data_IF_597998818135
#
_entry.id   IF_597998818135
#
_cell.length_a   1.000
_cell.length_b   1.000
_cell.length_c   1.000
_cell.angle_alpha   90.00
_cell.angle_beta   90.00
_cell.angle_gamma   90.00
#
_symmetry.space_group_name_H-M   'P 1'
#
loop_
_entity.id
_entity.type
_entity.pdbx_description
1 polymer ?
#
# COMPACT_ATOMS: atom_id res chain seq x y z
N UNK A 1 -13.96 -11.07 29.57
CA UNK A 1 -13.17 -9.88 29.23
C UNK A 1 -11.85 -9.31 29.53
N UNK A 2 -10.87 -8.93 28.45
CA UNK A 2 -9.65 -9.14 28.43
C UNK A 2 -9.15 -7.76 29.22
N UNK A 3 -8.34 -7.40 29.69
CA UNK A 3 -7.94 -5.71 30.30
C UNK A 3 -8.27 -4.59 28.79
N UNK A 4 -8.00 -5.27 28.07
CA UNK A 4 -7.69 -4.28 26.90
C UNK A 4 -9.15 -4.00 26.22
N UNK A 5 -10.38 -5.15 26.25
CA UNK A 5 -10.91 -4.57 25.97
C UNK A 5 -12.42 -3.95 26.74
N UNK A 6 -11.96 -4.08 28.68
CA UNK A 6 -12.36 -3.71 29.21
C UNK A 6 -11.83 -2.26 29.39
N UNK A 7 -10.71 -1.33 28.84
CA UNK A 7 -10.35 0.09 29.02
C UNK A 7 -10.73 0.37 27.71
N UNK A 8 -10.67 -0.23 26.54
CA UNK A 8 -11.47 0.81 25.40
C UNK A 8 -13.13 0.33 25.98
N UNK A 9 -13.39 0.02 26.65
CA UNK A 9 -14.91 0.30 27.04
C UNK A 9 -15.03 1.73 27.90
N UNK A 10 -13.85 1.68 28.84
CA UNK A 10 -13.77 2.88 30.26
C UNK A 10 -13.40 4.26 29.03
N UNK A 11 -12.69 4.04 27.82
CA UNK A 11 -12.56 5.05 27.28
C UNK A 11 -13.77 5.62 26.47
N UNK A 12 -14.77 4.67 25.78
CA UNK A 12 -15.56 5.08 25.27
C UNK A 12 -16.63 5.74 26.10
N UNK A 13 -16.34 5.25 27.56
CA UNK A 13 -17.74 5.99 28.30
C UNK A 13 -17.03 7.29 29.11
N UNK A 14 -15.67 7.36 29.08
CA UNK A 14 -15.27 8.85 29.50
C UNK A 14 -15.68 9.88 27.66
N UNK A 15 -16.10 9.15 26.69
CA UNK A 15 -16.13 10.45 25.42
C UNK A 15 -14.61 10.37 24.87
N UNK A 16 -14.26 9.28 24.91
CA UNK A 16 -12.77 9.13 24.00
C UNK A 16 -13.26 7.57 22.70
N UNK A 17 -13.94 8.21 21.95
CA UNK A 17 -14.52 6.65 20.71
C UNK A 17 -13.06 6.28 20.06
N UNK A 18 -11.85 7.63 19.59
CA UNK A 18 -10.66 7.36 19.30
C UNK A 18 -9.51 6.54 19.90
N UNK A 19 -9.84 7.26 21.34
CA UNK A 19 -8.58 6.28 22.09
C UNK A 19 -9.69 4.44 22.75
N UNK A 20 -10.59 4.61 22.32
CA UNK A 20 -11.25 3.36 22.67
C UNK A 20 -10.59 2.43 21.47
N UNK A 21 -11.04 2.46 20.07
CA UNK A 21 -10.64 2.39 18.81
C UNK A 21 -9.16 1.92 19.13
N UNK A 22 -8.12 2.96 18.97
CA UNK A 22 -6.95 2.56 19.47
C UNK A 22 -6.57 1.64 20.10
N UNK A 23 -7.32 1.17 21.29
CA UNK A 23 -6.79 0.11 22.26
C UNK A 23 -6.88 -1.30 21.52
N UNK A 24 -8.78 -1.08 21.25
CA UNK A 24 -9.52 -2.73 20.70
C UNK A 24 -9.05 -2.84 19.56
N UNK A 25 -7.90 -2.07 18.34
CA UNK A 25 -7.89 -2.78 17.11
C UNK A 25 -6.68 -3.70 17.50
N UNK A 26 -5.71 -3.55 18.14
CA UNK A 26 -4.78 -4.29 18.42
C UNK A 26 -4.42 -5.52 18.60
N UNK A 27 -5.73 -5.84 19.33
CA UNK A 27 -5.79 -7.07 20.12
C UNK A 27 -7.01 -7.89 19.92
N UNK A 28 -7.93 -7.19 18.46
CA UNK A 28 -8.91 -7.49 17.81
C UNK A 28 -9.40 -9.14 17.45
N UNK A 29 -8.31 -9.90 17.23
CA UNK A 29 -7.89 -11.10 16.60
C UNK A 29 -7.54 -11.95 18.25
N UNK A 30 -7.87 -11.77 19.10
CA UNK A 30 -7.44 -12.14 20.36
C UNK A 30 -9.38 -12.18 21.08
N UNK A 31 -9.98 -11.51 20.55
CA UNK A 31 -10.96 -11.08 20.91
C UNK A 31 -12.17 -12.24 19.88
N UNK A 32 -13.90 -12.59 20.92
CA UNK A 32 -14.32 -13.20 19.71
C UNK A 32 -14.92 -12.16 19.48
N UNK A 33 -16.02 -11.98 17.87
CA UNK A 33 -16.62 -11.49 17.62
C UNK A 33 -18.18 -11.09 18.30
N UNK A 34 -18.34 -11.69 19.23
CA UNK A 34 -19.81 -11.76 19.86
C UNK A 34 -19.43 -10.73 21.03
N UNK A 35 -17.91 -10.46 21.90
CA UNK A 35 -17.76 -9.80 22.58
C UNK A 35 -17.58 -8.44 22.36
N UNK A 36 -17.06 -8.11 20.95
CA UNK A 36 -16.30 -6.90 20.48
C UNK A 36 -17.82 -6.20 20.14
N UNK A 37 -18.79 -6.70 19.73
CA UNK A 37 -19.67 -6.51 18.60
C UNK A 37 -20.94 -5.40 19.82
N UNK A 38 -20.91 -5.90 20.80
CA UNK A 38 -21.72 -4.33 21.82
C UNK A 38 -20.84 -2.99 21.72
N UNK A 39 -19.49 -3.08 21.75
CA UNK A 39 -18.48 -1.67 22.11
C UNK A 39 -19.27 -1.27 20.65
N UNK A 40 -18.60 -1.51 19.60
CA UNK A 40 -18.36 -1.42 18.16
C UNK A 40 -20.00 -0.78 17.69
N UNK A 41 -21.37 -1.38 18.40
CA UNK A 41 -22.45 -0.56 18.03
C UNK A 41 -22.56 0.63 18.75
N UNK A 42 -22.08 0.76 19.80
CA UNK A 42 -21.95 2.57 20.35
C UNK A 42 -21.04 3.21 19.42
N UNK A 43 -20.28 2.65 18.93
CA UNK A 43 -18.84 3.58 18.62
C UNK A 43 -19.61 3.79 17.17
N UNK A 44 -20.03 2.89 16.33
CA UNK A 44 -20.85 3.28 15.14
C UNK A 44 -21.69 4.02 15.04
N UNK A 45 -23.02 4.47 16.23
CA UNK A 45 -23.79 4.93 16.20
C UNK A 45 -23.35 6.34 16.72
N UNK A 46 -22.37 6.34 17.43
CA UNK A 46 -21.44 7.70 17.88
C UNK A 46 -21.12 8.73 16.85
N UNK A 47 -20.73 7.57 15.47
CA UNK A 47 -19.81 8.30 14.52
C UNK A 47 -20.87 8.31 13.31
N UNK A 48 -22.20 7.68 13.26
CA UNK A 48 -23.24 7.78 12.39
C UNK A 48 -23.08 6.84 11.44
N UNK A 49 -22.80 5.84 11.37
CA UNK A 49 -22.70 4.45 10.98
C UNK A 49 -23.88 3.66 11.48
N UNK A 50 -24.62 3.78 10.81
CA UNK A 50 -26.13 3.18 11.04
C UNK A 50 -25.71 1.58 10.57
N UNK A 51 -25.66 1.53 9.53
CA UNK A 51 -25.41 0.11 9.06
C UNK A 51 -24.13 -1.13 9.94
N UNK A 52 -23.48 -0.02 10.22
CA UNK A 52 -22.52 -0.86 11.22
C UNK A 52 -23.07 -1.16 12.48
N UNK A 53 -23.81 -0.22 12.85
CA UNK A 53 -24.22 0.10 14.16
C UNK A 53 -25.12 -0.97 14.56
N UNK A 54 -26.27 -1.21 13.31
CA UNK A 54 -27.37 -2.28 13.38
C UNK A 54 -26.43 -3.77 12.92
N UNK A 55 -25.40 -3.97 12.27
CA UNK A 55 -24.86 -5.23 11.90
C UNK A 55 -24.37 -5.59 13.63
N UNK A 56 -23.23 -4.66 14.58
CA UNK A 56 -23.34 -4.73 15.37
C UNK A 56 -24.25 -5.73 16.18
N UNK A 57 -25.18 -4.65 16.50
CA UNK A 57 -26.47 -5.01 17.25
C UNK A 57 -26.98 -6.01 16.99
N UNK A 58 -27.16 -6.46 15.77
CA UNK A 58 -27.57 -8.08 14.90
C UNK A 58 -26.69 -9.46 15.49
N UNK A 59 -25.66 -8.91 15.55
CA UNK A 59 -24.36 -9.74 15.71
C UNK A 59 -24.49 -10.09 17.76
N UNK A 60 -24.44 -9.47 18.28
CA UNK A 60 -24.48 -9.06 19.70
C UNK A 60 -26.29 -9.98 20.11
N UNK A 61 -26.91 -9.75 19.38
CA UNK A 61 -28.45 -10.91 19.56
C UNK A 61 -28.10 -12.09 19.19
N UNK A 62 -27.30 -12.36 18.25
CA UNK A 62 -27.13 -13.64 17.58
C UNK A 62 -25.87 -14.12 17.03
N UNK A 63 -24.68 -14.60 18.41
CA UNK A 63 -23.44 -14.41 17.58
C UNK A 63 -23.03 -15.79 16.76
N UNK A 64 -23.86 -16.85 17.25
CA UNK A 64 -23.69 -18.28 16.06
C UNK A 64 -24.53 -18.43 14.98
N UNK A 65 -24.71 -16.40 14.43
CA UNK A 65 -25.27 -17.47 13.07
C UNK A 65 -24.61 -17.03 11.82
N UNK A 66 -24.51 -17.30 11.00
CA UNK A 66 -23.22 -16.91 9.69
C UNK A 66 -23.44 -15.69 9.67
N UNK A 67 -24.79 -15.40 8.93
CA UNK A 67 -25.24 -14.54 8.20
C UNK A 67 -24.91 -12.95 9.22
N UNK A 68 -24.86 -12.99 10.57
CA UNK A 68 -24.78 -11.98 11.72
C UNK A 68 -23.34 -12.05 11.41
N UNK A 69 -22.38 -12.65 11.47
CA UNK A 69 -21.28 -12.71 11.25
C UNK A 69 -20.43 -12.25 10.32
N UNK A 70 -21.19 -12.67 8.95
CA UNK A 70 -20.89 -12.10 8.01
C UNK A 70 -21.47 -10.65 7.76
N UNK A 71 -22.70 -10.08 7.93
CA UNK A 71 -23.05 -8.71 8.11
C UNK A 71 -22.45 -7.87 9.07
N UNK A 72 -22.06 -8.38 10.13
CA UNK A 72 -20.59 -7.35 10.74
C UNK A 72 -19.29 -7.53 10.13
N UNK A 73 -19.00 -8.12 10.01
CA UNK A 73 -17.76 -8.31 9.12
C UNK A 73 -17.94 -7.57 7.60
N UNK A 74 -18.94 -7.82 7.08
CA UNK A 74 -18.99 -6.65 6.07
C UNK A 74 -19.11 -5.12 6.04
N UNK A 75 -20.30 -5.13 7.31
CA UNK A 75 -19.99 -3.77 7.52
C UNK A 75 -18.53 -2.95 8.01
N UNK A 76 -17.77 -3.63 8.34
CA UNK A 76 -16.41 -3.50 9.35
C UNK A 76 -15.10 -3.42 7.94
N UNK A 77 -15.44 -4.05 6.85
CA UNK A 77 -15.15 -3.82 5.71
C UNK A 77 -14.64 -2.47 5.00
N UNK A 78 -16.40 -2.15 4.97
CA UNK A 78 -16.74 -0.94 4.20
C UNK A 78 -16.37 0.17 5.09
N UNK A 79 -16.61 0.20 6.39
CA UNK A 79 -16.02 1.18 7.10
C UNK A 79 -14.72 1.44 7.49
N UNK A 80 -13.92 0.77 7.17
CA UNK A 80 -12.20 1.02 6.84
C UNK A 80 -11.73 -0.35 8.41
N UNK A 81 -12.54 -1.14 8.92
CA UNK A 81 -12.04 -1.94 10.15
C UNK A 81 -11.88 -3.22 9.57
N UNK A 82 -10.76 -3.31 8.98
CA UNK A 82 -10.67 -5.32 8.23
C UNK A 82 -9.68 -5.48 9.44
N UNK A 83 -9.89 -5.12 10.45
CA UNK A 83 -8.74 -6.02 11.35
C UNK A 83 -10.46 -6.68 12.38
N UNK A 84 -11.11 -5.91 12.64
CA UNK A 84 -12.45 -6.47 13.29
C UNK A 84 -13.12 -7.07 12.74
N UNK A 85 -12.92 -7.06 11.17
CA UNK A 85 -13.88 -7.85 9.85
C UNK A 85 -13.06 -9.04 10.13
N UNK A 86 -11.71 -9.37 10.10
CA UNK A 86 -11.50 -10.71 9.73
C UNK A 86 -11.83 -11.95 10.97
N UNK A 87 -11.98 -11.91 11.95
CA UNK A 87 -12.52 -12.89 13.25
C UNK A 87 -13.54 -13.31 13.00
N UNK A 88 -14.59 -12.38 12.57
CA UNK A 88 -16.15 -12.46 11.83
C UNK A 88 -16.52 -13.06 10.99
N UNK A 89 -15.39 -12.80 9.67
CA UNK A 89 -15.61 -13.34 8.37
C UNK A 89 -14.95 -14.74 8.35
N UNK A 90 -13.75 -15.24 9.43
CA UNK A 90 -13.57 -16.51 9.64
C UNK A 90 -14.14 -17.50 10.25
N UNK A 91 -15.26 -16.85 11.26
CA UNK A 91 -16.32 -17.69 12.26
C UNK A 91 -17.20 -17.99 11.41
N UNK A 92 -17.84 -16.82 10.37
CA UNK A 92 -18.66 -17.05 9.51
C UNK A 92 -18.38 -18.24 8.33
N UNK A 93 -17.35 -18.13 7.90
CA UNK A 93 -17.13 -19.06 6.73
C UNK A 93 -16.49 -20.60 7.29
N UNK A 94 -16.38 -20.66 8.75
CA UNK A 94 -16.15 -21.50 9.46
C UNK A 94 -17.93 -22.46 9.50
N UNK A 95 -19.08 -21.84 9.92
CA UNK A 95 -19.69 -22.17 9.45
C UNK A 95 -20.42 -22.49 8.50
N UNK A 96 -20.14 -21.85 7.16
CA UNK A 96 -20.29 -22.22 6.33
C UNK A 96 -20.05 -23.67 5.46
N UNK A 97 -19.19 -23.92 6.38
CA UNK A 97 -18.44 -25.17 5.97
C UNK A 97 -19.01 -26.83 6.27
N UNK A 98 -19.85 -25.89 7.63
CA UNK A 98 -19.96 -27.32 8.43
C UNK A 98 -21.51 -27.98 7.45
N UNK A 99 -21.29 -29.51 7.61
CA UNK A 99 -22.52 -30.11 6.61
C UNK A 99 -23.57 -30.12 7.18
N UNK A 100 -24.51 -29.52 7.08
CA UNK A 100 -26.22 -28.98 7.26
C UNK A 100 -26.37 -30.39 8.14
N UNK A 101 -26.38 -30.41 9.67
CA UNK A 101 -26.77 -31.22 10.30
C UNK A 101 -27.57 -32.48 9.84
N UNK A 102 -27.21 -33.77 9.63
CA UNK A 102 -28.69 -34.92 9.21
C UNK A 102 -29.79 -34.46 10.21
N UNK A 103 -30.74 -34.33 9.40
CA UNK A 103 -32.25 -34.12 10.49
C UNK A 103 -32.06 -35.63 10.80
N UNK A 104 -32.13 -35.30 12.36
CA UNK A 104 -32.25 -36.26 13.24
C UNK A 104 -33.60 -37.00 13.07
N UNK A 105 -33.62 -38.08 13.26
CA UNK A 105 -34.52 -39.15 13.24
C UNK A 105 -35.98 -38.84 14.54
N UNK A 106 -36.09 -37.71 14.57
CA UNK A 106 -37.29 -37.77 15.43
C UNK A 106 -38.87 -38.40 14.64
N UNK A 107 -39.21 -39.16 15.64
CA UNK A 107 -40.42 -39.92 15.64
C UNK A 107 -41.95 -39.34 15.15
N UNK A 108 -42.50 -39.86 14.52
CA UNK A 108 -43.89 -39.95 13.40
C UNK A 108 -44.89 -38.59 14.39
N UNK A 109 -44.41 -37.73 15.65
CA UNK A 109 -45.34 -36.82 16.02
C UNK A 109 -45.03 -35.34 16.51
N UNK A 110 -43.87 -35.35 16.08
CA UNK A 110 -43.05 -33.55 16.36
C UNK A 110 -42.98 -33.40 15.06
N UNK A 111 -43.58 -32.08 15.39
CA UNK A 111 -43.53 -30.48 14.37
C UNK A 111 -42.27 -30.74 13.68
N UNK A 112 -41.75 -30.80 12.20
CA UNK A 112 -41.04 -30.64 11.54
C UNK A 112 -40.44 -29.20 11.91
N UNK A 113 -39.10 -28.84 12.73
CA UNK A 113 -38.28 -28.22 12.76
C UNK A 113 -38.33 -27.26 11.13
N UNK A 114 -39.08 -26.02 11.19
CA UNK A 114 -38.87 -25.79 9.66
C UNK A 114 -37.74 -25.73 9.36
N UNK A 115 -37.22 -26.44 8.59
CA UNK A 115 -35.70 -26.73 8.12
C UNK A 115 -35.23 -25.16 7.77
N UNK A 116 -34.25 -24.93 8.98
CA UNK A 116 -33.33 -23.67 8.41
C UNK A 116 -33.21 -23.62 7.13
N UNK A 117 -34.14 -22.23 6.92
CA UNK A 117 -33.75 -21.69 5.59
C UNK A 117 -32.60 -21.75 5.05
N UNK A 118 -31.83 -22.84 4.05
CA UNK A 118 -30.60 -22.84 3.58
C UNK A 118 -30.22 -21.00 3.92
N UNK A 119 -28.73 -21.51 4.48
CA UNK A 119 -28.29 -19.96 4.56
C UNK A 119 -28.22 -19.26 3.15
N UNK A 120 -28.74 -18.23 2.69
CA UNK A 120 -28.71 -17.58 1.46
C UNK A 120 -27.28 -17.35 0.95
N UNK A 121 -26.25 -17.46 1.72
CA UNK A 121 -25.08 -17.36 2.15
C UNK A 121 -23.81 -18.21 1.83
N UNK A 122 -23.19 -18.53 0.63
CA UNK A 122 -22.83 -19.46 -0.03
C UNK A 122 -21.36 -19.66 0.41
N UNK A 123 -20.29 -20.53 0.83
CA UNK A 123 -18.97 -20.81 1.13
C UNK A 123 -17.87 -19.57 0.52
N UNK A 124 -18.69 -19.58 -0.77
CA UNK A 124 -17.53 -19.12 -1.75
C UNK A 124 -17.26 -17.27 -1.46
N UNK A 125 -18.90 -16.70 -0.81
CA UNK A 125 -18.94 -15.21 -1.17
C UNK A 125 -18.25 -14.98 0.10
N UNK A 126 -18.29 -15.79 1.32
CA UNK A 126 -17.90 -15.22 2.57
C UNK A 126 -16.07 -15.37 2.54
N UNK A 127 -15.71 -16.23 2.08
CA UNK A 127 -14.08 -16.66 1.92
C UNK A 127 -13.44 -15.29 0.65
N UNK A 128 -14.34 -15.03 -0.19
CA UNK A 128 -13.64 -13.63 -0.57
C UNK A 128 -13.50 -12.47 -0.04
N UNK A 129 -14.81 -12.44 0.77
CA UNK A 129 -14.84 -11.18 1.35
C UNK A 129 -13.47 -11.15 2.56
N UNK A 130 -13.71 -12.86 3.09
CA UNK A 130 -12.25 -13.04 3.98
C UNK A 130 -11.04 -12.21 3.27
N UNK A 131 -10.95 -12.45 2.30
CA UNK A 131 -9.50 -12.65 1.18
C UNK A 131 -9.15 -11.00 1.36
N UNK A 132 -10.25 -10.58 1.42
CA UNK A 132 -10.61 -8.97 0.96
C UNK A 132 -10.28 -8.25 1.91
N UNK A 133 -10.77 -8.81 3.46
CA UNK A 133 -10.22 -8.32 4.71
C UNK A 133 -8.76 -8.59 4.86
N UNK A 134 -8.19 -9.64 4.53
CA UNK A 134 -6.85 -9.80 4.62
C UNK A 134 -6.00 -8.98 4.03
N UNK A 135 -6.46 -9.12 3.33
CA UNK A 135 -5.47 -7.89 2.37
C UNK A 135 -5.73 -6.96 2.46
N UNK A 136 -6.63 -5.80 3.13
CA UNK A 136 -6.58 -4.82 3.60
C UNK A 136 -5.58 -4.54 5.03
N UNK A 137 -5.31 -5.28 5.90
CA UNK A 137 -4.30 -5.84 6.44
C UNK A 137 -3.18 -6.21 6.41
N UNK A 138 -2.53 -6.42 4.79
CA UNK A 138 -1.83 -6.91 4.45
C UNK A 138 -1.42 -8.65 4.48
N UNK A 139 -2.11 -8.89 5.07
CA UNK A 139 -1.98 -10.39 5.47
C UNK A 139 -2.30 -11.48 4.03
N UNK A 140 -1.30 -10.83 3.44
CA UNK A 140 -1.33 -11.86 2.09
C UNK A 140 -1.25 -13.48 2.43
N UNK A 141 -0.19 -13.47 2.90
CA UNK A 141 0.12 -14.83 3.35
C UNK A 141 -0.73 -15.79 3.60
N UNK A 142 -1.84 -15.20 4.73
CA UNK A 142 -2.75 -15.50 5.06
C UNK A 142 -4.05 -15.77 4.28
N UNK A 143 -4.01 -14.90 3.41
CA UNK A 143 -5.52 -15.37 1.78
C UNK A 143 -4.63 -16.11 1.10
N UNK A 144 -3.85 -16.32 0.79
CA UNK A 144 -2.57 -17.19 -0.13
C UNK A 144 -3.24 -18.32 0.05
N UNK A 145 -2.83 -18.75 1.84
CA UNK A 145 -3.03 -20.17 2.21
C UNK A 145 -4.71 -20.63 1.91
N UNK A 146 -5.47 -19.40 2.78
CA UNK A 146 -6.79 -19.96 2.50
C UNK A 146 -7.71 -20.08 0.99
N UNK A 147 -7.32 -19.22 0.11
CA UNK A 147 -7.12 -19.14 -1.32
C UNK A 147 -7.03 -20.77 -1.73
N UNK A 148 -5.69 -21.33 -1.55
CA UNK A 148 -5.34 -22.44 -1.95
C UNK A 148 -5.57 -23.54 -1.00
N UNK A 149 -6.28 -23.75 0.12
CA UNK A 149 -6.86 -24.34 0.83
C UNK A 149 -8.39 -25.03 0.13
N UNK A 150 -8.81 -24.31 -0.40
CA UNK A 150 -10.11 -24.18 -0.54
C UNK A 150 -10.25 -24.06 -2.19
N UNK A 151 -9.39 -24.14 -3.14
CA UNK A 151 -9.21 -24.08 -4.33
C UNK A 151 -10.63 -24.87 -5.40
N UNK A 152 -10.92 -25.61 -4.79
CA UNK A 152 -12.48 -26.29 -4.97
C UNK A 152 -13.66 -25.40 -5.21
N UNK A 153 -13.52 -24.32 -4.37
CA UNK A 153 -14.09 -23.55 -4.07
C UNK A 153 -14.53 -21.73 -5.07
N UNK A 154 -13.41 -22.02 -6.01
CA UNK A 154 -12.69 -21.05 -6.90
C UNK A 154 -13.33 -20.98 -8.43
N UNK A 155 -13.94 -19.85 -8.50
CA UNK A 155 -13.85 -19.71 -10.57
C UNK A 155 -12.51 -19.19 -11.16
N UNK A 156 -12.15 -19.64 -11.81
CA UNK A 156 -10.54 -18.85 -13.07
C UNK A 156 -10.50 -17.29 -12.50
N UNK A 157 -11.52 -16.82 -12.87
CA UNK A 157 -11.54 -15.03 -12.60
C UNK A 157 -12.76 -14.73 -11.97
N UNK A 158 -12.52 -13.83 -10.66
CA UNK A 158 -11.36 -13.54 -10.67
C UNK A 158 -10.68 -14.23 -9.48
N UNK A 159 -11.11 -15.34 -8.73
CA UNK A 159 -10.95 -15.64 -7.63
C UNK A 159 -9.37 -16.49 -7.50
N UNK A 160 -8.96 -17.28 -8.48
CA UNK A 160 -7.72 -17.60 -8.66
C UNK A 160 -6.54 -16.74 -8.75
N UNK A 161 -7.01 -15.91 -9.58
CA UNK A 161 -6.32 -14.39 -9.97
C UNK A 161 -5.78 -13.80 -8.24
N UNK A 162 -7.05 -13.30 -7.32
CA UNK A 162 -6.40 -13.32 -6.52
C UNK A 162 -5.57 -14.16 -5.57
N UNK A 163 -5.79 -15.63 -5.85
CA UNK A 163 -4.39 -16.22 -5.14
C UNK A 163 -2.77 -15.91 -6.33
N UNK A 164 -3.06 -15.51 -7.10
CA UNK A 164 -2.03 -14.73 -8.25
C UNK A 164 -1.25 -13.52 -7.50
N UNK A 165 -2.46 -13.12 -6.92
CA UNK A 165 -2.04 -11.51 -6.31
C UNK A 165 -1.40 -11.84 -5.09
N UNK A 166 -1.96 -12.32 -4.23
CA UNK A 166 -1.52 -12.59 -2.81
C UNK A 166 0.00 -13.47 -2.78
N UNK A 167 -0.28 -14.40 -3.84
CA UNK A 167 1.32 -14.97 -4.09
C UNK A 167 2.56 -13.42 -4.07
N UNK A 168 2.43 -13.34 -5.16
CA UNK A 168 2.99 -11.90 -5.29
C UNK A 168 2.92 -11.01 -4.21
N UNK A 169 2.52 -10.28 -3.20
CA UNK A 169 2.53 -9.57 -2.28
C UNK A 169 2.85 -11.05 -1.45
N UNK A 170 2.78 -11.80 -1.01
CA UNK A 170 3.34 -12.73 -0.22
C UNK A 170 5.12 -12.85 -0.45
N UNK A 171 5.52 -12.55 -1.75
CA UNK A 171 6.97 -13.06 -2.42
C UNK A 171 7.24 -14.39 -2.44
N UNK A 172 5.73 -14.71 -2.72
CA UNK A 172 5.72 -16.57 -3.80
C UNK A 172 6.00 -16.35 -5.10
N UNK A 173 6.70 -16.09 -5.80
CA UNK A 173 7.43 -16.04 -6.88
C UNK A 173 6.75 -16.60 -8.06
N UNK A 174 7.10 -18.19 -7.82
CA UNK A 174 6.79 -19.36 -8.19
C UNK A 174 5.68 -19.93 -8.04
N UNK A 175 4.83 -19.60 -6.99
CA UNK A 175 3.36 -20.19 -7.01
C UNK A 175 2.54 -19.08 -7.17
N UNK A 176 3.11 -17.75 -8.03
CA UNK A 176 2.33 -16.91 -8.21
C UNK A 176 2.42 -17.25 -9.81
N UNK A 177 3.83 -17.74 -10.48
CA UNK A 177 3.89 -17.84 -11.52
C UNK A 177 2.49 -19.52 -12.23
N UNK A 178 2.99 -20.54 -10.99
CA UNK A 178 2.16 -21.79 -11.40
C UNK A 178 0.31 -21.48 -11.38
N UNK A 179 0.34 -20.70 -10.19
CA UNK A 179 -1.30 -20.47 -10.89
C UNK A 179 -1.84 -19.79 -11.54
N UNK A 180 -0.54 -18.38 -12.13
CA UNK A 180 -0.96 -18.00 -12.91
C UNK A 180 -1.05 -18.26 -14.26
N UNK A 181 -0.41 -19.16 -14.58
CA UNK A 181 -0.01 -19.99 -15.82
C UNK A 181 -1.40 -20.97 -15.71
N UNK A 182 -2.27 -21.66 -15.08
CA UNK A 182 -2.92 -22.06 -15.00
C UNK A 182 -4.26 -21.60 -15.36
N UNK A 183 -4.57 -20.41 -15.32
CA UNK A 183 -5.41 -19.71 -15.56
C UNK A 183 -6.11 -19.25 -17.25
N UNK A 184 -7.16 -19.36 -17.67
CA UNK A 184 -7.84 -18.92 -18.80
C UNK A 184 -6.95 -17.42 -19.18
N UNK A 185 -7.00 -17.04 -20.18
CA UNK A 185 -7.16 -15.74 -20.75
C UNK A 185 -7.89 -14.59 -19.88
N UNK A 186 -7.91 -13.67 -19.44
CA UNK A 186 -8.81 -12.58 -19.39
C UNK A 186 -9.25 -11.91 -20.20
N UNK A 187 -10.22 -11.91 -20.13
CA UNK A 187 -11.31 -11.14 -20.27
C UNK A 187 -11.98 -10.04 -20.01
N UNK A 188 -12.95 -8.78 -20.68
CA UNK A 188 -13.41 -7.81 -20.07
C UNK A 188 -12.37 -6.79 -18.85
N UNK A 189 -13.43 -6.89 -18.15
CA UNK A 189 -12.82 -6.12 -16.75
C UNK A 189 -11.49 -6.41 -15.94
N UNK A 190 -10.92 -7.88 -16.47
CA UNK A 190 -10.08 -8.81 -16.02
C UNK A 190 -8.62 -8.60 -16.68
N UNK A 191 -9.15 -8.26 -18.30
CA UNK A 191 -7.79 -7.99 -19.20
C UNK A 191 -6.71 -7.27 -18.48
N UNK A 192 -6.93 -6.36 -17.77
CA UNK A 192 -5.78 -4.88 -16.69
C UNK A 192 -5.18 -5.36 -15.95
N UNK A 193 -5.72 -5.94 -14.75
CA UNK A 193 -5.13 -7.04 -13.68
C UNK A 193 -4.85 -8.21 -14.36
N UNK A 194 -4.72 -8.74 -15.17
CA UNK A 194 -3.93 -9.93 -16.33
C UNK A 194 -3.00 -9.54 -16.34
N UNK A 195 -2.30 -8.78 -17.46
CA UNK A 195 -1.53 -8.19 -18.12
C UNK A 195 -0.69 -7.19 -16.80
N UNK A 196 -1.10 -6.96 -15.52
CA UNK A 196 -0.54 -6.34 -14.43
C UNK A 196 0.47 -6.93 -13.85
N UNK A 197 0.07 -8.69 -13.71
CA UNK A 197 0.15 -9.75 -12.93
C UNK A 197 1.53 -10.05 -14.02
N UNK A 198 0.99 -10.50 -15.53
CA UNK A 198 2.01 -10.95 -16.24
C UNK A 198 3.59 -9.72 -16.27
N UNK A 199 3.18 -8.86 -16.26
CA UNK A 199 4.42 -7.65 -16.01
C UNK A 199 5.02 -7.79 -14.70
N UNK A 200 4.21 -8.05 -13.48
CA UNK A 200 5.29 -8.43 -12.48
C UNK A 200 5.85 -9.69 -12.64
N UNK A 201 5.32 -10.76 -12.78
CA UNK A 201 6.01 -12.06 -12.88
C UNK A 201 7.02 -11.77 -13.77
N UNK A 202 7.12 -11.55 -14.57
CA UNK A 202 8.29 -11.37 -16.14
C UNK A 202 9.44 -9.93 -15.20
N UNK A 203 9.52 -9.24 -14.81
CA UNK A 203 10.47 -8.84 -14.04
C UNK A 203 10.59 -9.36 -12.74
N UNK A 204 9.71 -10.36 -12.17
CA UNK A 204 10.36 -11.04 -10.87
C UNK A 204 11.35 -12.44 -11.50
N UNK A 205 10.74 -12.90 -13.30
CA UNK A 205 12.04 -13.83 -13.58
C UNK A 205 12.77 -13.22 -14.15
N UNK A 206 13.35 -12.22 -14.49
CA UNK A 206 14.71 -11.15 -15.38
C UNK A 206 15.15 -10.83 -13.79
N UNK A 207 14.86 -10.34 -12.71
CA UNK A 207 15.34 -9.89 -11.80
C UNK A 207 14.60 -10.36 -10.73
N UNK A 208 15.23 -11.32 -10.52
CA UNK A 208 14.67 -12.12 -9.22
C UNK A 208 15.09 -11.26 -7.63
N UNK A 209 14.21 -10.83 -6.98
CA UNK A 209 14.63 -10.37 -5.43
C UNK A 209 15.19 -11.55 -4.83
N UNK A 210 16.29 -10.71 -3.84
CA UNK A 210 17.23 -11.94 -3.26
C UNK A 210 16.78 -11.99 -2.20
N UNK A 211 15.83 -11.74 -1.36
CA UNK A 211 14.75 -12.01 -0.30
C UNK A 211 13.54 -11.55 -0.34
N UNK A 212 13.00 -11.34 0.86
CA UNK A 212 12.02 -11.08 1.29
C UNK A 212 11.99 -9.39 2.51
N UNK A 213 13.93 -8.99 2.48
CA UNK A 213 14.33 -7.85 2.72
C UNK A 213 14.10 -6.45 1.86
N UNK A 214 14.43 -7.41 0.62
CA UNK A 214 15.14 -6.99 -1.14
C UNK A 214 14.35 -5.79 -1.42
N UNK A 215 13.98 -4.93 -0.73
CA UNK A 215 13.04 -3.57 -0.60
C UNK A 215 12.95 -2.62 -2.30
N UNK A 216 14.53 -3.13 -2.86
CA UNK A 216 14.63 -2.33 -4.14
C UNK A 216 13.93 -2.89 -5.45
N UNK A 217 14.48 -4.75 -4.94
CA UNK A 217 14.37 -5.78 -5.96
C UNK A 217 12.24 -6.05 -6.10
N UNK A 218 11.69 -5.77 -4.92
CA UNK A 218 10.24 -5.78 -4.75
C UNK A 218 9.57 -4.75 -5.39
N UNK A 219 10.16 -3.34 -5.38
CA UNK A 219 9.81 -2.26 -5.82
C UNK A 219 9.55 -2.32 -7.05
N UNK A 220 10.62 -2.47 -7.54
CA UNK A 220 10.67 -2.83 -8.89
C UNK A 220 9.83 -3.83 -10.11
N UNK A 221 9.43 -5.36 -9.15
CA UNK A 221 9.03 -6.76 -9.53
C UNK A 221 7.56 -5.75 -9.41
N UNK A 222 6.86 -4.91 -8.37
CA UNK A 222 5.75 -5.24 -8.13
C UNK A 222 5.21 -3.91 -9.00
N UNK A 223 6.13 -2.92 -8.88
CA UNK A 223 5.87 -1.54 -9.56
C UNK A 223 6.52 -0.98 -10.85
N UNK A 224 7.68 -1.78 -11.19
CA UNK A 224 8.17 -1.66 -12.36
C UNK A 224 9.33 -0.38 -12.09
N UNK A 225 9.29 0.85 -11.37
CA UNK A 225 9.63 1.42 -10.81
C UNK A 225 11.15 1.29 -10.35
N UNK A 226 11.94 2.56 -10.01
CA UNK A 226 13.32 1.90 -9.28
C UNK A 226 13.47 2.75 -8.38
N UNK A 227 13.71 2.31 -7.14
CA UNK A 227 14.08 2.66 -5.90
C UNK A 227 15.68 3.27 -5.95
N UNK A 228 15.70 4.73 -5.50
CA UNK A 228 16.60 4.89 -5.49
C UNK A 228 17.53 4.94 -4.35
N UNK A 229 16.96 5.26 -3.40
CA UNK A 229 17.47 5.22 -2.17
C UNK A 229 17.27 4.54 -0.68
N UNK A 230 18.09 4.03 -0.13
CA UNK A 230 17.17 3.10 1.30
C UNK A 230 17.38 4.09 2.46
N UNK A 231 16.66 4.18 3.12
CA UNK A 231 17.15 4.66 4.42
C UNK A 231 17.97 4.15 5.25
N UNK A 232 18.86 5.35 5.71
CA UNK A 232 20.13 4.97 6.46
C UNK A 232 20.03 4.50 8.05
N UNK A 233 18.44 4.49 8.10
CA UNK A 233 18.50 4.24 9.40
C UNK A 233 17.03 3.49 9.59
N UNK A 234 17.04 2.63 10.62
CA UNK A 234 16.11 2.08 11.12
C UNK A 234 15.73 0.74 10.24
N UNK A 235 16.45 0.04 10.03
CA UNK A 235 16.51 -0.86 8.95
C UNK A 235 16.01 -2.07 9.98
N UNK A 236 16.63 -2.20 10.77
CA UNK A 236 16.76 -3.48 11.92
C UNK A 236 15.67 -3.00 12.81
N UNK A 237 15.03 -1.97 12.68
CA UNK A 237 13.84 -1.53 13.56
C UNK A 237 12.61 -2.07 12.77
N UNK A 238 12.85 -2.49 11.89
CA UNK A 238 11.52 -3.01 10.60
C UNK A 238 11.23 -1.87 9.90
N UNK A 239 11.93 -0.94 9.69
CA UNK A 239 11.19 -0.02 8.54
C UNK A 239 11.80 -0.90 6.72
N UNK A 240 12.99 -1.04 6.72
CA UNK A 240 14.07 -2.07 5.70
C UNK A 240 14.26 -0.78 4.62
N UNK A 241 14.66 0.12 4.89
CA UNK A 241 15.05 1.08 3.95
C UNK A 241 13.77 1.82 3.33
N UNK A 242 13.01 1.99 4.46
CA UNK A 242 11.96 3.38 4.21
C UNK A 242 11.51 3.97 5.53
N UNK A 243 11.41 5.81 5.04
CA UNK A 243 11.04 6.44 6.08
C UNK A 243 9.57 6.29 6.78
N UNK A 244 10.16 6.38 8.15
CA UNK A 244 8.50 6.48 8.52
C UNK A 244 8.26 7.74 9.01
N UNK A 245 9.24 9.27 9.29
CA UNK A 245 9.02 10.42 9.39
C UNK A 245 10.20 10.80 9.00
N UNK A 246 9.84 11.95 7.68
CA UNK A 246 11.21 12.55 7.52
C UNK A 246 10.99 13.87 7.01
N UNK A 247 11.75 14.72 8.16
CA UNK A 247 12.05 16.33 7.95
C UNK A 247 13.25 16.20 6.35
N UNK A 248 12.99 16.64 5.49
CA UNK A 248 13.56 16.58 4.04
C UNK A 248 14.51 17.68 4.07
N UNK A 249 15.52 17.59 3.30
CA UNK A 249 16.59 18.89 2.99
C UNK A 249 17.16 19.08 1.96
N UNK A 250 17.42 20.07 1.75
CA UNK A 250 18.13 20.51 0.23
C UNK A 250 19.08 19.25 -0.26
N UNK A 251 20.14 19.40 0.82
CA UNK A 251 21.45 17.76 0.68
C UNK A 251 20.66 16.52 0.05
N UNK A 252 19.36 16.06 0.42
CA UNK A 252 18.69 14.88 0.22
C UNK A 252 17.78 15.47 -1.01
N UNK A 253 17.51 16.11 -1.43
CA UNK A 253 16.72 16.36 -2.80
C UNK A 253 18.11 16.93 -3.81
N UNK A 254 19.20 17.00 -3.56
CA UNK A 254 20.07 17.21 -4.93
C UNK A 254 20.86 15.75 -4.80
N UNK A 255 21.10 14.80 -3.34
CA UNK A 255 21.37 13.43 -3.79
C UNK A 255 20.02 12.58 -4.40
N UNK A 256 19.56 13.26 -4.44
CA UNK A 256 18.22 12.32 -5.45
C UNK A 256 18.31 12.81 -7.13
N UNK A 257 18.77 14.03 -7.20
CA UNK A 257 18.77 14.30 -8.71
C UNK A 257 20.24 13.70 -8.56
N UNK A 258 21.13 13.53 -8.18
CA UNK A 258 22.49 12.54 -8.28
C UNK A 258 21.97 11.32 -8.86
N UNK A 259 21.68 10.83 -8.39
CA UNK A 259 21.46 9.08 -7.79
C UNK A 259 20.02 9.22 -9.77
N UNK A 260 19.81 9.97 -9.85
CA UNK A 260 18.40 9.70 -11.11
C UNK A 260 19.55 10.15 -12.03
N UNK A 261 20.63 10.69 -12.24
CA UNK A 261 21.08 10.96 -13.13
C UNK A 261 22.32 9.86 -13.20
N UNK A 262 22.39 9.43 -12.41
CA UNK A 262 23.21 7.48 -12.63
C UNK A 262 22.24 6.67 -13.03
N UNK A 263 21.17 6.98 -12.67
CA UNK A 263 19.72 5.53 -13.29
C UNK A 263 20.02 5.87 -14.90
N UNK A 264 19.98 7.16 -14.90
CA UNK A 264 19.59 7.30 -16.53
C UNK A 264 20.87 7.28 -17.43
N UNK A 265 22.06 7.64 -16.95
CA UNK A 265 23.28 6.90 -17.69
C UNK A 265 23.61 5.63 -17.29
N UNK A 266 23.22 4.65 -16.53
CA UNK A 266 23.08 3.28 -16.35
C UNK A 266 21.99 2.60 -17.48
N UNK A 267 21.05 2.86 -17.74
CA UNK A 267 19.70 2.75 -18.51
C UNK A 267 19.99 3.51 -19.96
N UNK A 268 21.20 3.77 -20.22
CA UNK A 268 20.89 4.85 -21.72
C UNK A 268 20.10 5.63 -22.20
N UNK A 269 19.49 6.02 -21.18
CA UNK A 269 18.27 7.37 -21.38
C UNK A 269 18.53 8.44 -21.12
N UNK A 270 18.45 9.08 -22.37
CA UNK A 270 18.45 10.64 -22.34
C UNK A 270 17.17 11.35 -22.76
N UNK A 271 16.46 12.40 -21.75
CA UNK A 271 15.29 12.50 -21.91
C UNK A 271 15.77 14.17 -22.64
N UNK A 272 14.62 14.34 -23.78
CA UNK A 272 15.33 15.36 -24.29
C UNK A 272 14.77 17.37 -23.43
N UNK A 273 13.69 17.06 -22.32
CA UNK A 273 13.38 18.01 -21.98
C UNK A 273 12.79 17.15 -20.31
N UNK A 274 12.87 18.86 -19.80
CA UNK A 274 12.07 18.59 -17.81
C UNK A 274 10.74 18.83 -18.43
N UNK A 275 9.41 18.06 -17.48
CA UNK A 275 8.23 18.88 -17.63
C UNK A 275 8.07 19.42 -16.66
N UNK A 276 7.67 20.41 -15.94
CA UNK A 276 7.43 21.09 -15.10
C UNK A 276 5.62 21.45 -14.43
N UNK A 277 5.88 20.47 -13.40
CA UNK A 277 4.38 20.22 -12.99
C UNK A 277 4.47 21.70 -11.96
N UNK A 278 3.14 22.07 -12.07
CA UNK A 278 2.85 23.43 -11.39
C UNK A 278 2.83 23.88 -10.26
N UNK A 279 2.93 22.53 -9.43
CA UNK A 279 2.78 23.09 -7.84
C UNK A 279 4.82 23.19 -7.32
N UNK A 280 4.43 23.94 -6.30
CA UNK A 280 6.19 25.08 -6.16
C UNK A 280 6.83 24.12 -6.01
N UNK A 281 6.75 22.87 -5.29
CA UNK A 281 8.07 22.03 -4.80
C UNK A 281 8.25 21.08 -6.05
N UNK A 282 7.58 20.16 -6.81
CA UNK A 282 8.18 19.62 -7.98
C UNK A 282 8.44 20.76 -9.07
N UNK A 283 8.24 22.18 -9.00
CA UNK A 283 8.68 22.95 -10.51
C UNK A 283 10.44 23.24 -10.34
N UNK A 284 10.18 23.47 -8.22
CA UNK A 284 11.87 23.82 -8.14
C UNK A 284 12.92 22.78 -8.45
N UNK A 285 12.28 21.41 -7.95
CA UNK A 285 13.02 20.24 -8.19
C UNK A 285 13.46 20.28 -9.03
N UNK A 286 12.26 20.35 -10.10
CA UNK A 286 12.26 19.94 -11.85
C UNK A 286 13.75 21.43 -12.75
N UNK A 287 13.35 22.44 -12.24
CA UNK A 287 14.07 23.58 -12.52
C UNK A 287 15.57 23.14 -12.29
N UNK A 288 15.75 22.32 -11.15
CA UNK A 288 16.98 21.99 -10.98
C UNK A 288 17.25 20.44 -11.74
N UNK A 289 16.74 19.76 -11.99
CA UNK A 289 16.65 18.61 -12.71
C UNK A 289 17.60 19.02 -13.78
N UNK A 290 16.57 19.86 -14.61
CA UNK A 290 16.61 19.63 -16.41
C UNK A 290 17.98 20.77 -16.56
N UNK A 291 18.87 21.67 -15.14
CA UNK A 291 19.99 22.49 -14.85
C UNK A 291 20.95 21.29 -15.16
N UNK A 292 20.73 20.51 -13.72
CA UNK A 292 22.14 19.43 -13.82
C UNK A 292 22.33 18.37 -14.86
N UNK A 293 20.74 18.61 -15.16
CA UNK A 293 21.43 16.97 -16.94
C UNK A 293 21.24 18.06 -18.06
N UNK A 294 21.70 19.34 -18.13
CA UNK A 294 21.63 20.27 -19.57
C UNK A 294 20.54 20.21 -20.07
N UNK A 295 19.21 20.08 -19.79
CA UNK A 295 18.31 20.14 -20.98
C UNK A 295 17.39 21.04 -20.62
N UNK A 296 16.41 21.55 -21.68
CA UNK A 296 15.58 22.36 -21.95
C UNK A 296 14.01 21.96 -20.79
N UNK A 297 13.89 22.89 -19.23
CA UNK A 297 12.60 23.16 -19.11
C UNK A 297 11.27 23.29 -19.81
N UNK A 298 10.54 23.24 -19.29
CA UNK A 298 9.25 23.62 -20.05
C UNK A 298 7.65 23.02 -19.30
N UNK A 299 6.45 23.79 -19.22
CA UNK A 299 5.46 23.30 -18.38
C UNK A 299 4.92 21.88 -18.96
N UNK A 300 4.37 20.95 -18.07
CA UNK A 300 3.88 19.67 -18.15
C UNK A 300 2.75 19.40 -19.48
N UNK A 301 2.79 18.74 -20.22
CA UNK A 301 1.72 18.51 -21.24
C UNK A 301 1.76 17.19 -21.49
N UNK A 302 0.65 16.46 -20.95
CA UNK A 302 0.33 15.03 -21.38
C UNK A 302 1.15 14.77 -23.22
N UNK A 303 1.66 13.57 -23.12
CA UNK A 303 1.55 13.33 -24.63
C UNK A 303 2.88 13.65 -25.15
N UNK A 304 3.43 14.59 -23.90
CA UNK A 304 4.96 15.14 -24.44
C UNK A 304 6.06 13.86 -24.57
N UNK A 305 6.64 13.52 -25.97
CA UNK A 305 7.43 12.00 -26.22
C UNK A 305 8.90 12.65 -25.12
N UNK A 306 9.87 11.64 -24.44
CA UNK A 306 10.86 12.05 -24.26
C UNK A 306 11.10 12.83 -23.20
N UNK A 307 9.97 13.44 -22.45
CA UNK A 307 10.48 14.14 -21.46
C UNK A 307 10.66 13.39 -19.82
N UNK A 308 11.22 14.01 -19.06
CA UNK A 308 11.39 13.90 -17.98
C UNK A 308 10.47 14.51 -16.59
N UNK A 309 8.79 14.19 -16.21
CA UNK A 309 8.17 14.52 -15.54
C UNK A 309 9.00 14.43 -14.32
N UNK A 310 8.81 15.78 -13.23
CA UNK A 310 9.41 15.88 -11.75
C UNK A 310 8.57 16.19 -10.57
N UNK A 311 7.97 15.26 -9.99
CA UNK A 311 7.46 15.52 -8.85
C UNK A 311 8.53 15.92 -7.61
N UNK A 312 8.12 16.02 -6.43
CA UNK A 312 8.67 16.42 -5.17
C UNK A 312 7.98 15.05 -4.52
N UNK A 313 6.47 15.19 -4.37
CA UNK A 313 5.48 14.26 -3.77
C UNK A 313 4.06 14.84 -4.67
N UNK A 314 3.71 13.52 -5.29
CA UNK A 314 2.64 12.98 -5.90
C UNK A 314 1.45 13.62 -5.40
N UNK A 315 1.24 13.29 -4.03
CA UNK A 315 0.40 13.49 -3.54
C UNK A 315 -0.24 14.88 -2.98
N UNK A 316 0.41 15.71 -3.01
CA UNK A 316 0.41 17.31 -3.20
C UNK A 316 -0.02 17.39 -4.37
N UNK A 317 0.27 16.89 -5.39
CA UNK A 317 -0.60 17.49 -6.67
C UNK A 317 -1.51 17.35 -6.26
N UNK A 318 -2.23 18.19 -7.66
CA UNK A 318 -3.47 18.01 -8.17
C UNK A 318 -4.42 16.45 -8.93
N UNK A 319 -5.12 16.23 -8.51
CA UNK A 319 -5.46 14.92 -8.73
C UNK A 319 -5.93 14.46 -10.17
N UNK A 320 -5.79 15.13 -10.91
CA UNK A 320 -6.14 15.62 -12.51
C UNK A 320 -5.34 15.53 -13.19
N UNK A 321 -4.36 16.25 -12.53
CA UNK A 321 -2.33 16.17 -13.17
C UNK A 321 -2.20 14.95 -12.74
N UNK A 322 -2.13 14.23 -12.27
CA UNK A 322 -1.89 12.68 -11.35
C UNK A 322 -2.30 11.93 -12.09
N UNK A 323 -3.77 11.81 -12.95
CA UNK A 323 -4.38 10.88 -13.41
C UNK A 323 -3.44 11.10 -14.86
N UNK A 324 -3.33 11.91 -15.13
CA UNK A 324 -2.83 12.13 -16.81
C UNK A 324 -1.21 11.63 -17.25
N UNK A 325 -0.82 11.09 -15.75
CA UNK A 325 0.80 10.65 -15.85
C UNK A 325 0.33 8.94 -15.57
N UNK A 326 -0.73 8.87 -15.50
CA UNK A 326 -1.32 7.72 -15.77
C UNK A 326 -0.85 6.49 -16.96
N UNK A 327 -0.95 7.45 -18.42
CA UNK A 327 -0.39 6.98 -19.82
C UNK A 327 0.86 7.82 -19.50
N UNK A 328 1.34 6.95 -20.59
CA UNK A 328 3.14 6.97 -20.65
C UNK A 328 3.16 7.30 -22.46
N UNK A 329 3.44 8.58 -22.30
CA UNK A 329 4.17 9.21 -23.49
C UNK A 329 4.99 8.28 -24.12
N UNK A 330 5.63 7.97 -25.42
CA UNK A 330 6.64 7.22 -25.78
C UNK A 330 7.71 8.09 -25.12
N UNK A 331 9.02 7.44 -24.72
CA UNK A 331 10.24 7.93 -23.83
C UNK A 331 9.98 8.43 -22.98
N UNK A 332 8.80 9.25 -22.25
CA UNK A 332 8.80 9.86 -21.43
C UNK A 332 8.50 8.99 -19.84
N UNK A 333 9.23 9.47 -18.88
CA UNK A 333 10.14 9.43 -17.91
C UNK A 333 9.08 9.77 -16.36
N UNK A 334 8.34 9.24 -15.29
CA UNK A 334 8.31 9.68 -13.87
C UNK A 334 9.04 9.82 -12.78
N UNK A 335 9.75 11.43 -12.50
CA UNK A 335 10.55 10.76 -11.58
C UNK A 335 9.44 11.60 -9.55
N UNK A 336 9.74 10.85 -9.35
CA UNK A 336 9.19 11.51 -7.86
C UNK A 336 10.33 11.13 -6.61
N UNK A 337 10.30 12.48 -6.25
CA UNK A 337 11.68 12.37 -5.09
C UNK A 337 10.98 11.65 -3.61
N UNK A 338 9.77 12.14 -3.24
CA UNK A 338 9.29 11.27 -1.87
C UNK A 338 8.12 10.85 -2.02
N UNK A 339 8.17 9.47 -2.59
CA UNK A 339 6.56 8.81 -2.72
C UNK A 339 6.28 8.24 -1.27
N UNK A 340 5.18 8.31 -0.93
CA UNK A 340 4.50 8.00 -0.14
C UNK A 340 3.87 6.33 0.07
N UNK A 341 4.44 5.69 0.36
CA UNK A 341 4.58 3.91 0.49
C UNK A 341 3.38 3.09 0.69
N UNK A 342 2.44 4.26 1.96
CA UNK A 342 1.18 3.83 2.41
C UNK A 342 -0.08 4.50 1.93
N UNK A 343 0.06 5.32 1.30
CA UNK A 343 -0.93 6.07 0.77
C UNK A 343 -0.23 6.32 -1.04
N UNK A 344 -0.16 5.19 -1.68
CA UNK A 344 0.21 5.31 -2.82
C UNK A 344 -0.39 5.93 -4.01
N UNK A 345 0.48 7.20 -4.63
CA UNK A 345 -0.28 7.69 -5.49
C UNK A 345 -0.88 7.55 -6.74
N UNK A 346 -2.03 8.28 -7.63
CA UNK A 346 -2.97 7.83 -8.42
C UNK A 346 -1.91 7.45 -9.51
N UNK A 347 -0.61 7.47 -9.72
CA UNK A 347 0.30 6.99 -10.84
C UNK A 347 1.29 6.61 -9.68
N UNK A 348 1.99 5.26 -10.45
CA UNK A 348 3.75 4.94 -10.08
C UNK A 348 4.54 5.36 -10.76
N UNK A 349 5.54 6.32 -9.98
CA UNK A 349 6.96 6.45 -10.45
C UNK A 349 7.65 5.62 -11.18
N UNK A 350 8.07 5.79 -12.36
CA UNK A 350 9.22 5.20 -12.86
C UNK A 350 10.60 4.79 -12.37
N UNK A 351 10.96 5.93 -11.29
CA UNK A 351 11.80 6.71 -10.35
C UNK A 351 11.33 7.02 -8.82
N UNK A 352 11.79 6.13 -7.97
CA UNK A 352 11.21 7.10 -7.08
C UNK A 352 13.14 7.19 -6.28
N UNK A 353 13.14 8.08 -5.57
CA UNK A 353 13.97 8.73 -4.30
C UNK A 353 14.34 7.83 -3.82
N UNK A 354 12.67 8.15 -2.92
CA UNK A 354 13.16 7.57 -1.57
C UNK A 354 11.24 7.16 -1.08
N UNK A 355 11.07 6.07 -0.52
CA UNK A 355 9.84 5.69 0.03
C UNK A 355 9.50 5.97 1.62
N UNK A 356 8.64 7.18 1.66
CA UNK A 356 8.03 7.51 3.15
C UNK A 356 7.02 7.16 3.41
N UNK A 357 6.69 7.45 4.89
CA UNK A 357 5.31 7.66 5.31
C UNK A 357 4.78 9.14 5.69
N UNK A 358 5.51 9.69 6.21
CA UNK A 358 5.15 11.50 6.30
C UNK A 358 6.50 11.47 6.03
N UNK A 359 6.29 13.30 4.91
CA UNK A 359 7.06 13.73 4.65
C UNK A 359 7.10 15.00 5.11
N UNK A 360 8.22 16.26 5.75
CA UNK A 360 8.09 17.70 5.85
C UNK A 360 9.06 18.09 4.85
N UNK A 361 8.49 18.66 3.81
CA UNK A 361 9.39 19.68 2.48
C UNK A 361 10.41 20.17 3.12
N UNK A 362 11.53 20.75 2.47
CA UNK A 362 12.43 21.44 2.97
C UNK A 362 11.95 22.86 2.84
N UNK A 363 11.14 23.25 2.18
CA UNK A 363 10.44 24.76 2.03
C UNK A 363 8.62 24.06 2.89
N UNK A 364 8.69 23.86 3.41
CA UNK A 364 7.74 23.81 4.17
C UNK A 364 8.20 23.90 6.07
N UNK A 365 7.10 24.44 7.04
CA UNK A 365 7.70 24.52 8.21
C UNK A 365 7.91 23.54 9.40
N UNK A 366 8.97 22.99 9.34
CA UNK A 366 9.43 21.89 10.09
C UNK A 366 9.72 22.13 11.32
N UNK A 367 10.13 21.34 12.60
CA UNK A 367 10.41 21.20 13.42
C UNK A 367 11.81 21.43 14.05
N UNK A 368 11.83 22.10 14.90
CA UNK A 368 12.97 22.86 15.19
C UNK A 368 13.48 23.04 16.58
N UNK A 369 14.79 22.20 17.14
CA UNK A 369 14.54 22.49 18.73
C UNK A 369 15.25 23.65 19.15
N UNK A 370 14.53 24.71 19.94
CA UNK A 370 14.93 25.55 20.31
C UNK A 370 15.99 25.36 21.31
N UNK A 371 17.01 26.77 21.39
CA UNK A 371 17.96 26.29 22.62
C UNK A 371 17.58 26.19 23.81
N UNK A 372 16.49 26.15 24.53
CA UNK A 372 15.47 25.62 25.78
C UNK A 372 14.93 24.15 25.30
N UNK A 373 15.56 23.62 24.62
CA UNK A 373 15.06 21.88 24.14
C UNK A 373 13.44 21.71 23.51
N UNK A 374 12.96 23.06 23.19
CA UNK A 374 10.98 22.72 23.26
C UNK A 374 11.48 23.14 21.51
N UNK A 375 10.35 21.83 20.97
CA UNK A 375 10.18 21.93 19.33
C UNK A 375 9.38 23.48 19.26
N UNK A 376 9.48 23.50 18.37
CA UNK A 376 8.91 24.62 17.44
C UNK A 376 8.38 24.59 16.31
N UNK A 377 7.64 25.07 15.65
CA UNK A 377 7.67 25.02 14.23
C UNK A 377 7.92 26.10 13.27
N UNK A 378 9.24 26.05 12.22
CA UNK A 378 9.74 26.68 11.91
C UNK A 378 9.03 28.02 11.03
N UNK A 379 9.33 28.60 10.27
CA UNK A 379 8.67 29.80 9.10
C UNK A 379 8.45 28.75 7.66
N UNK A 380 7.60 28.98 7.17
CA UNK A 380 7.69 28.26 5.63
C UNK A 380 8.78 29.04 4.79
N UNK A 381 9.72 28.70 3.75
CA UNK A 381 10.47 28.93 2.93
C UNK A 381 9.60 29.87 2.01
N UNK A 382 9.62 31.22 1.88
CA UNK A 382 8.91 31.87 0.97
C UNK A 382 9.64 32.57 -0.26
N UNK A 383 10.49 31.48 -0.52
CA UNK A 383 11.51 31.62 -1.96
C UNK A 383 10.33 31.55 -2.96
N UNK A 384 10.79 31.88 -4.28
CA UNK A 384 10.17 31.55 -5.25
C UNK A 384 10.72 29.67 -5.89
N UNK A 385 10.05 29.19 -7.14
CA UNK A 385 10.76 27.43 -7.26
C UNK A 385 11.86 28.06 -7.91
N UNK A 386 11.88 29.20 -8.53
CA UNK A 386 13.43 29.39 -9.23
C UNK A 386 14.58 29.62 -8.27
N UNK A 387 14.28 30.13 -7.38
CA UNK A 387 15.45 30.26 -6.08
C UNK A 387 15.67 28.97 -5.09
N UNK A 388 14.52 28.58 -4.97
CA UNK A 388 14.87 27.05 -4.67
C UNK A 388 15.41 26.42 -5.18
N UNK A 389 15.57 26.23 -6.62
CA UNK A 389 15.91 25.47 -7.77
C UNK A 389 17.54 25.73 -7.62
N UNK A 390 18.29 26.88 -7.32
CA UNK A 390 19.19 27.36 -6.84
C UNK A 390 20.02 26.47 -5.69
N UNK A 391 19.48 26.78 -4.81
CA UNK A 391 19.50 26.67 -3.27
C UNK A 391 19.87 24.85 -3.41
N UNK A 392 18.63 23.92 -4.19
CA UNK A 392 19.19 22.53 -4.45
C UNK A 392 20.45 22.45 -5.12
N UNK A 393 20.73 22.96 -6.35
CA UNK A 393 21.93 22.75 -7.06
C UNK A 393 22.89 23.22 -6.09
N UNK A 394 23.09 24.26 -4.90
CA UNK A 394 24.06 24.29 -4.20
C UNK A 394 24.59 23.40 -3.03
N UNK A 395 23.81 22.52 -2.63
CA UNK A 395 23.40 21.72 -1.35
C UNK A 395 24.62 20.59 -2.13
N UNK A 396 24.80 20.08 -0.76
CA UNK A 396 25.91 18.54 -0.77
C UNK A 396 25.16 17.27 -1.48
N UNK A 397 25.80 16.73 -2.43
CA UNK A 397 25.15 15.58 -3.24
C UNK A 397 25.78 14.78 -2.27
N UNK A 398 26.41 14.72 -1.20
CA UNK A 398 26.65 13.46 -0.30
C UNK A 398 25.40 12.62 0.66
N UNK A 399 25.33 11.54 0.52
CA UNK A 399 24.63 10.86 1.12
C UNK A 399 24.36 10.94 2.60
N UNK A 400 23.72 10.80 3.29
CA UNK A 400 23.23 10.84 4.92
C UNK A 400 24.10 10.30 5.76
N UNK A 401 24.49 10.34 6.83
CA UNK A 401 25.04 9.64 7.57
C UNK A 401 24.31 8.36 8.19
N UNK A 402 24.08 7.34 8.39
CA UNK A 402 23.31 6.19 8.45
C UNK A 402 23.90 5.63 9.99
N UNK A 403 23.07 5.15 10.38
CA UNK A 403 23.20 4.17 11.68
C UNK A 403 24.16 3.16 12.08
N UNK A 404 24.27 2.99 11.05
CA UNK A 404 25.26 1.73 10.34
C UNK A 404 24.45 -0.29 10.16
N UNK A 405 23.64 0.45 10.29
CA UNK A 405 22.38 -0.61 10.78
C UNK A 405 21.53 -0.84 8.86
N UNK A 406 21.80 0.05 8.14
CA UNK A 406 21.13 -0.52 6.68
C UNK A 406 22.22 -0.99 5.98
N UNK A 407 21.79 -1.80 5.00
CA UNK A 407 22.84 -2.10 3.84
C UNK A 407 23.67 -1.21 3.09
N UNK A 408 24.66 -1.32 2.98
CA UNK A 408 25.64 -0.25 2.25
C UNK A 408 24.82 -0.36 1.02
N UNK A 409 24.43 1.17 0.31
CA UNK A 409 24.01 1.33 -0.74
C UNK A 409 24.55 2.87 -1.53
N UNK A 410 25.65 2.06 -2.36
CA UNK A 410 26.56 2.83 -3.12
C UNK A 410 25.91 3.35 -4.66
N UNK A 411 26.02 3.83 -5.10
CA UNK A 411 25.73 4.58 -6.59
C UNK A 411 25.73 3.25 -8.08
N UNK A 412 27.48 2.81 -7.53
CA UNK A 412 27.66 1.41 -8.21
C UNK A 412 26.67 0.49 -8.29
N UNK A 413 26.16 0.28 -6.85
CA UNK A 413 25.40 -1.11 -6.64
C UNK A 413 23.87 -0.45 -7.51
N UNK A 414 23.51 0.96 -7.49
CA UNK A 414 22.24 0.88 -7.93
C UNK A 414 22.46 1.14 -8.94
N UNK A 415 23.49 1.73 -9.75
CA UNK A 415 24.00 1.45 -11.02
C UNK A 415 24.02 0.26 -11.73
N UNK A 416 24.45 -0.58 -11.24
CA UNK A 416 24.65 -2.21 -11.24
C UNK A 416 23.29 -3.01 -11.63
N UNK A 417 22.33 -2.25 -10.33
CA UNK A 417 20.63 -2.72 -10.23
C UNK A 417 19.91 -2.44 -11.70
N UNK A 418 19.97 -0.80 -12.34
CA UNK A 418 19.46 -0.30 -13.06
C UNK A 418 19.89 -0.54 -14.20
N UNK A 419 21.12 -1.21 -14.55
CA UNK A 419 21.31 -1.60 -15.72
C UNK A 419 20.38 -2.98 -16.45
N UNK A 420 20.40 -3.59 -15.27
CA UNK A 420 20.04 -5.22 -15.20
C UNK A 420 18.60 -5.02 -15.55
N UNK A 421 17.88 -4.23 -15.10
CA UNK A 421 16.47 -3.84 -15.06
C UNK A 421 16.16 -3.45 -16.06
N UNK A 422 16.83 -2.91 -17.26
CA UNK A 422 16.37 -1.81 -18.14
C UNK A 422 15.58 -2.60 -19.21
N UNK A 423 16.05 -3.62 -19.64
CA UNK A 423 15.29 -4.44 -20.29
C UNK A 423 13.71 -4.50 -20.20
N UNK A 424 13.02 -4.22 -19.30
CA UNK A 424 11.42 -4.59 -18.74
C UNK A 424 11.20 -2.93 -17.65
N UNK A 425 12.47 -1.95 -18.04
CA UNK A 425 12.32 -1.08 -17.21
C UNK A 425 11.56 0.29 -18.30
N UNK A 426 10.49 0.92 -17.42
CA UNK A 426 9.18 1.90 -18.12
C UNK A 426 8.42 1.38 -19.16
N UNK A 427 7.91 0.31 -18.95
CA UNK A 427 7.12 -0.23 -19.72
C UNK A 427 5.62 -0.15 -19.23
N UNK A 428 4.49 -0.46 -20.25
CA UNK A 428 3.24 0.06 -19.30
C UNK A 428 2.50 0.84 -19.21
N UNK A 429 1.65 0.94 -18.76
CA UNK A 429 0.68 2.70 -17.45
C UNK A 429 1.32 2.43 -16.70
N UNK A 430 1.85 3.37 -15.73
CA UNK A 430 2.10 3.59 -14.17
C UNK A 430 0.44 3.33 -13.10
N UNK A 431 0.28 2.06 -13.07
CA UNK A 431 -0.18 1.53 -12.31
C UNK A 431 0.23 1.66 -10.84
N UNK A 432 -1.34 1.69 -10.03
CA UNK A 432 -0.70 2.02 -8.68
C UNK A 432 -1.02 0.77 -8.11
N UNK A 433 0.13 0.50 -7.57
CA UNK A 433 0.36 -0.26 -6.34
C UNK A 433 -0.44 -0.61 -5.09
N UNK A 434 -1.55 -0.88 -4.42
CA UNK A 434 -1.77 -0.71 -3.40
C UNK A 434 -1.72 -1.95 -2.24
N UNK A 435 -0.40 -1.91 -2.10
CA UNK A 435 0.07 -2.80 -1.03
C UNK A 435 1.26 -2.69 -1.14
N UNK A 436 1.95 -2.74 0.17
CA UNK A 436 3.34 -2.73 0.46
C UNK A 436 4.21 -3.43 0.70
N UNK A 437 3.71 -4.76 0.03
CA UNK A 437 4.32 -5.84 -0.49
C UNK A 437 4.78 -6.64 0.12
N UNK A 438 5.38 -7.76 0.02
CA UNK A 438 6.25 -8.90 0.71
C UNK A 438 7.61 -8.11 1.78
N UNK A 439 7.71 -6.77 1.37
CA UNK A 439 8.51 -6.10 2.56
C UNK A 439 8.56 -5.74 3.43
N UNK A 440 7.78 -6.13 4.55
CA UNK A 440 7.30 -5.87 5.81
C UNK A 440 8.26 -4.07 6.16
N UNK A 441 7.50 -3.36 7.14
CA UNK A 441 7.46 -2.13 7.27
C UNK A 441 7.01 -1.63 8.46
N UNK A 442 6.96 -1.25 9.30
CA UNK A 442 6.54 -0.15 10.54
C UNK A 442 5.34 0.52 9.49
N UNK A 443 4.41 0.43 10.31
CA UNK A 443 3.57 1.68 9.98
C UNK A 443 2.96 2.38 11.28
N UNK A 444 2.77 4.02 10.93
CA UNK A 444 2.41 4.74 12.03
C UNK A 444 1.49 5.66 12.03
N UNK A 445 0.51 5.38 13.10
CA UNK A 445 -0.86 6.08 12.74
C UNK A 445 -0.50 7.80 13.20
#
# INVERSE_FOLDING_TARGET
>A
MTTELSKAWELFESGDPQGSMRTLLPVAEELTSEEIAPLVAGLAEGAGYTDLAEASAELAARPAEAERLYGFGYACVERGLPALAVPALRAAFGLTLEPAAAPGRTGLFRRRPKARAGTGLGPRRVLLELVTALERVERHADALALLREHDSLLADWPDRYLAVYNALMAGRTDTAREVFGGLSAPEGVWAGPGRRAGRMLDRAAALPPTGLQDLRGWHYVLTGGLLLTLSPHGFEEGMTGRWAYLQDDFDSCRHGLHRLRTVLEATGRTPASVALLPDRGSRALGLAAARLLGVPASPYRPGTPDALVVAYDLTACDPGTVAALGERAPGELLFEHATCWTETPGATADLCTLLVQNVTAPWEPGLRLTEDGRAERGEPDGRSAEELAEAILAADPAPAEGDGGTPDDPDAALAAFAARAAGLWADGPRDPVRSSGPVRSGRFA
#
